data_IF_699073913888
#
_entry.id   IF_699073913888
#
_cell.length_a   1.000
_cell.length_b   1.000
_cell.length_c   1.000
_cell.angle_alpha   90.00
_cell.angle_beta   90.00
_cell.angle_gamma   90.00
#
_symmetry.space_group_name_H-M   'P 1'
#
loop_
_entity.id
_entity.type
_entity.pdbx_description
1 polymer ?
#
# COMPACT_ATOMS: atom_id res chain seq x y z
N UNK A 1 -29.54 -78.76 -47.85
CA UNK A 1 -29.60 -78.56 -46.60
C UNK A 1 -28.10 -78.20 -46.12
N UNK A 2 -27.61 -77.12 -46.70
CA UNK A 2 -26.72 -76.61 -46.38
C UNK A 2 -26.27 -74.99 -45.88
N UNK A 3 -27.39 -73.85 -45.59
CA UNK A 3 -27.55 -72.94 -45.48
C UNK A 3 -28.21 -72.96 -43.99
N UNK A 4 -28.69 -73.40 -43.42
CA UNK A 4 -29.26 -73.49 -42.14
C UNK A 4 -27.88 -74.18 -41.41
N UNK A 5 -26.98 -75.00 -41.52
CA UNK A 5 -25.77 -75.41 -41.03
C UNK A 5 -24.64 -74.24 -40.99
N UNK A 6 -24.33 -73.45 -42.06
CA UNK A 6 -23.53 -72.26 -42.03
C UNK A 6 -23.91 -71.41 -40.88
N UNK A 7 -25.40 -71.27 -40.98
CA UNK A 7 -26.10 -69.96 -40.23
C UNK A 7 -25.53 -70.05 -38.55
N UNK A 8 -25.68 -71.56 -38.32
CA UNK A 8 -25.92 -72.34 -36.71
C UNK A 8 -24.20 -71.96 -36.76
N UNK A 9 -23.27 -72.31 -37.52
CA UNK A 9 -21.66 -71.98 -36.93
C UNK A 9 -21.58 -70.77 -36.75
N UNK A 10 -22.15 -69.65 -37.66
CA UNK A 10 -21.59 -68.69 -37.75
C UNK A 10 -21.94 -67.78 -36.51
N UNK A 11 -23.25 -68.14 -36.00
CA UNK A 11 -23.86 -67.85 -34.79
C UNK A 11 -23.03 -68.45 -33.23
N UNK A 12 -22.32 -69.54 -33.33
CA UNK A 12 -21.45 -69.96 -32.32
C UNK A 12 -19.96 -69.56 -32.53
N UNK A 13 -19.51 -68.77 -33.47
CA UNK A 13 -18.34 -68.44 -33.26
C UNK A 13 -17.80 -66.64 -33.02
N UNK A 14 -19.12 -65.91 -33.24
CA UNK A 14 -18.97 -65.12 -32.90
C UNK A 14 -18.94 -64.51 -31.30
N UNK A 15 -19.55 -65.33 -30.84
CA UNK A 15 -19.25 -64.75 -29.18
C UNK A 15 -18.24 -64.79 -28.54
N UNK A 16 -17.46 -65.86 -28.69
CA UNK A 16 -15.92 -65.94 -28.02
C UNK A 16 -15.00 -64.79 -27.90
N UNK A 17 -15.26 -64.44 -29.41
CA UNK A 17 -13.87 -63.28 -29.66
C UNK A 17 -14.24 -61.77 -29.03
N UNK A 18 -15.40 -61.86 -28.57
CA UNK A 18 -15.69 -60.81 -28.02
C UNK A 18 -15.32 -60.45 -26.36
N UNK A 19 -15.44 -62.04 -26.05
CA UNK A 19 -15.41 -62.03 -24.19
C UNK A 19 -13.72 -62.04 -24.05
N UNK A 20 -12.97 -62.29 -25.01
CA UNK A 20 -11.29 -62.36 -24.82
C UNK A 20 -10.69 -60.68 -24.96
N UNK A 21 -11.30 -59.64 -25.77
CA UNK A 21 -11.28 -58.64 -25.40
C UNK A 21 -11.15 -57.84 -24.15
N UNK A 22 -12.45 -57.94 -23.99
CA UNK A 22 -12.38 -57.31 -22.65
C UNK A 22 -12.21 -57.68 -21.74
N UNK A 23 -12.03 -59.31 -21.32
CA UNK A 23 -11.11 -59.86 -20.66
C UNK A 23 -9.31 -59.98 -20.25
N UNK A 24 -8.86 -59.34 -21.74
CA UNK A 24 -7.84 -58.67 -21.97
C UNK A 24 -7.45 -57.24 -21.45
N UNK A 25 -8.77 -56.51 -21.76
CA UNK A 25 -8.57 -55.01 -21.58
C UNK A 25 -8.49 -54.46 -19.63
N UNK A 26 -9.83 -55.45 -19.60
CA UNK A 26 -9.75 -55.40 -17.62
C UNK A 26 -8.19 -55.79 -16.85
N UNK A 27 -7.95 -56.59 -17.84
CA UNK A 27 -6.70 -57.37 -17.81
C UNK A 27 -5.49 -56.74 -17.16
N UNK A 28 -5.47 -55.75 -18.53
CA UNK A 28 -4.34 -54.80 -18.58
C UNK A 28 -4.57 -53.16 -17.33
N UNK A 29 -5.66 -53.10 -17.16
CA UNK A 29 -6.56 -51.70 -16.15
C UNK A 29 -6.05 -52.48 -14.89
N UNK A 30 -6.00 -54.04 -14.84
CA UNK A 30 -5.79 -54.14 -13.38
C UNK A 30 -3.88 -54.66 -12.95
N UNK A 31 -3.39 -55.12 -14.07
CA UNK A 31 -1.66 -54.70 -14.23
C UNK A 31 -1.76 -53.60 -14.33
N UNK A 32 -1.70 -52.55 -14.78
CA UNK A 32 -1.66 -51.02 -14.53
C UNK A 32 -2.60 -50.03 -13.43
N UNK A 33 -2.56 -51.24 -12.54
CA UNK A 33 -3.33 -50.57 -11.18
C UNK A 33 -3.82 -49.48 -11.21
N UNK A 34 -4.51 -48.73 -12.06
CA UNK A 34 -5.23 -47.42 -12.30
C UNK A 34 -6.76 -47.61 -12.28
N UNK A 35 -7.20 -47.75 -11.08
CA UNK A 35 -8.05 -47.50 -10.72
C UNK A 35 -8.91 -45.90 -10.85
N UNK A 36 -9.58 -45.56 -11.77
CA UNK A 36 -9.61 -44.16 -12.02
C UNK A 36 -10.63 -43.47 -10.85
N UNK A 37 -11.31 -44.35 -9.89
CA UNK A 37 -12.03 -43.88 -9.03
C UNK A 37 -11.85 -43.23 -7.85
N UNK A 38 -10.62 -44.31 -7.57
CA UNK A 38 -9.86 -44.03 -6.61
C UNK A 38 -8.99 -42.22 -6.51
N UNK A 39 -8.60 -42.96 -7.44
CA UNK A 39 -7.47 -41.72 -8.25
C UNK A 39 -8.26 -39.78 -7.98
N UNK A 40 -9.57 -39.77 -8.01
CA UNK A 40 -10.65 -38.55 -7.94
C UNK A 40 -10.59 -38.15 -6.40
N UNK A 41 -11.04 -38.94 -5.64
CA UNK A 41 -11.05 -38.70 -4.11
C UNK A 41 -9.85 -38.29 -3.55
N UNK A 42 -8.58 -39.24 -3.93
CA UNK A 42 -7.64 -38.96 -3.23
C UNK A 42 -6.57 -37.76 -3.45
N UNK A 43 -7.12 -36.88 -5.03
CA UNK A 43 -7.07 -36.00 -5.69
C UNK A 43 -7.21 -34.63 -4.57
N UNK A 44 -8.78 -34.93 -4.63
CA UNK A 44 -9.58 -33.89 -3.63
C UNK A 44 -8.71 -33.79 -1.83
N UNK A 45 -8.48 -34.93 -1.56
CA UNK A 45 -7.93 -34.95 -0.15
C UNK A 45 -6.46 -34.29 -0.32
N UNK A 46 -5.78 -34.71 -0.91
CA UNK A 46 -4.54 -33.94 -0.86
C UNK A 46 -4.57 -32.23 -1.61
N UNK A 47 -5.83 -31.86 -2.35
CA UNK A 47 -5.84 -30.72 -2.69
C UNK A 47 -6.11 -30.18 -1.53
N UNK A 48 -7.23 -30.76 -0.44
CA UNK A 48 -7.72 -30.02 0.80
C UNK A 48 -6.33 -29.99 1.74
N UNK A 49 -5.83 -31.02 1.79
CA UNK A 49 -4.20 -30.82 2.52
C UNK A 49 -2.95 -29.64 2.25
N UNK A 50 -3.23 -29.33 0.70
CA UNK A 50 -2.34 -28.46 0.53
C UNK A 50 -2.74 -27.03 0.71
N UNK A 51 -4.01 -27.32 0.29
CA UNK A 51 -4.59 -25.82 1.41
C UNK A 51 -5.06 -25.48 2.56
N UNK A 52 -4.48 -26.34 3.22
CA UNK A 52 -4.24 -26.47 4.62
C UNK A 52 -3.44 -26.02 5.40
N UNK A 53 -2.23 -26.80 4.25
CA UNK A 53 -0.80 -26.10 4.49
C UNK A 53 -0.31 -24.63 3.84
N UNK A 54 -0.83 -23.94 2.86
CA UNK A 54 -0.76 -22.56 2.81
C UNK A 54 -1.54 -21.83 3.75
N UNK A 55 -2.26 -22.35 4.39
CA UNK A 55 -3.40 -21.57 5.50
C UNK A 55 -2.26 -21.49 6.78
N UNK A 56 -1.60 -22.42 6.79
CA UNK A 56 -0.99 -22.98 8.20
C UNK A 56 0.50 -22.00 7.65
N UNK A 57 0.86 -21.99 6.77
CA UNK A 57 2.00 -21.06 6.12
C UNK A 57 1.91 -19.81 5.96
N UNK A 58 0.56 -19.30 5.98
CA UNK A 58 0.61 -17.45 6.11
C UNK A 58 0.00 -17.25 7.89
N UNK A 59 -0.74 -18.44 8.45
CA UNK A 59 -0.88 -18.07 9.54
C UNK A 59 0.65 -17.62 10.60
N UNK A 60 1.52 -18.81 10.29
CA UNK A 60 2.62 -18.73 10.94
C UNK A 60 3.38 -17.70 10.20
N UNK A 61 3.06 -17.72 9.32
CA UNK A 61 4.43 -16.45 8.41
C UNK A 61 4.13 -14.90 9.15
N UNK A 62 2.28 -14.82 9.15
CA UNK A 62 1.90 -13.43 10.20
C UNK A 62 2.38 -13.67 11.74
N UNK A 63 1.96 -14.74 12.12
CA UNK A 63 2.45 -15.25 13.42
C UNK A 63 3.87 -14.64 13.59
N UNK A 64 4.62 -14.74 12.68
CA UNK A 64 6.38 -14.84 13.32
C UNK A 64 6.55 -13.77 12.36
N UNK A 65 6.05 -12.74 11.91
CA UNK A 65 6.04 -11.53 11.57
C UNK A 65 5.13 -10.39 12.97
N UNK A 66 4.83 -11.02 12.83
CA UNK A 66 3.68 -10.48 14.42
C UNK A 66 4.76 -10.69 15.70
N UNK A 67 5.22 -12.05 16.19
CA UNK A 67 5.84 -11.96 17.43
C UNK A 67 7.58 -11.42 17.07
N UNK A 68 8.12 -11.89 16.20
CA UNK A 68 9.62 -11.26 16.12
C UNK A 68 9.52 -9.96 15.52
N UNK A 69 8.97 -9.25 14.65
CA UNK A 69 8.82 -7.51 14.96
C UNK A 69 8.09 -7.47 16.42
N UNK A 70 8.89 -7.54 17.02
CA UNK A 70 9.21 -6.25 18.29
C UNK A 70 9.46 -5.23 17.16
N UNK A 71 8.72 -4.35 17.63
CA UNK A 71 9.66 -2.77 17.14
C UNK A 71 11.29 -3.07 17.40
N UNK A 72 11.81 -2.65 16.11
CA UNK A 72 13.29 -2.53 16.61
C UNK A 72 13.01 -0.94 17.12
N UNK A 73 13.81 -0.96 18.05
CA UNK A 73 13.87 0.87 18.37
C UNK A 73 14.09 1.41 16.96
N UNK A 74 13.61 2.66 16.58
CA UNK A 74 14.05 3.52 15.51
C UNK A 74 15.51 3.16 15.75
N UNK A 75 16.75 3.18 14.15
CA UNK A 75 17.85 3.32 14.41
C UNK A 75 18.09 5.24 15.26
N UNK A 76 18.60 4.68 15.83
CA UNK A 76 18.67 6.77 16.81
C UNK A 76 18.64 7.23 15.65
N UNK A 77 18.30 8.63 15.61
CA UNK A 77 18.07 9.58 15.02
C UNK A 77 19.91 9.98 14.72
N UNK A 78 19.78 10.08 13.40
CA UNK A 78 21.61 10.22 13.23
C UNK A 78 21.95 11.88 13.76
N UNK A 79 21.93 12.17 14.46
CA UNK A 79 21.56 13.81 15.64
C UNK A 79 21.73 14.68 14.77
N UNK A 80 23.19 14.26 13.79
CA UNK A 80 23.17 15.63 13.09
C UNK A 80 22.78 15.91 11.85
N UNK A 81 21.57 14.61 11.10
CA UNK A 81 21.10 15.16 10.29
C UNK A 81 19.59 15.40 10.51
N UNK A 82 19.09 15.29 11.63
CA UNK A 82 17.71 15.77 12.35
C UNK A 82 18.25 17.27 12.87
N UNK A 83 19.32 17.77 13.41
CA UNK A 83 20.08 18.66 13.70
C UNK A 83 19.87 20.12 11.93
N UNK A 84 20.76 19.46 10.90
CA UNK A 84 20.86 20.17 10.02
C UNK A 84 18.90 20.30 9.12
N UNK A 85 18.15 19.27 9.62
CA UNK A 85 16.75 18.82 9.25
C UNK A 85 16.10 20.76 9.87
N UNK A 86 16.49 20.38 11.09
CA UNK A 86 15.67 21.61 11.85
C UNK A 86 16.15 22.87 11.42
N UNK A 87 17.77 22.85 11.10
CA UNK A 87 18.49 24.44 10.65
C UNK A 87 17.73 24.95 9.29
N UNK A 88 17.71 23.61 8.51
CA UNK A 88 17.35 23.61 7.35
C UNK A 88 15.77 24.71 7.19
N UNK A 89 15.15 23.93 8.06
CA UNK A 89 13.81 24.26 7.98
C UNK A 89 13.46 25.38 8.65
N UNK A 90 14.07 26.06 9.79
CA UNK A 90 14.43 27.61 10.52
C UNK A 90 14.53 28.47 9.47
N UNK A 91 15.54 28.02 8.69
CA UNK A 91 16.20 29.09 7.67
C UNK A 91 15.22 29.30 6.42
N UNK A 92 14.64 28.20 6.15
CA UNK A 92 13.73 28.57 5.30
C UNK A 92 12.00 29.29 5.51
N UNK A 93 11.67 28.95 7.05
CA UNK A 93 10.56 29.49 7.51
C UNK A 93 11.07 31.27 7.61
N UNK A 94 12.02 31.91 8.20
CA UNK A 94 12.73 32.98 8.24
C UNK A 94 13.02 33.31 6.87
N UNK A 95 13.60 32.58 5.60
CA UNK A 95 14.03 33.25 4.44
C UNK A 95 12.06 33.90 4.02
N UNK A 96 10.82 32.95 4.22
CA UNK A 96 9.72 32.87 3.81
C UNK A 96 9.23 34.37 3.93
N UNK A 97 9.24 33.95 5.75
CA UNK A 97 9.04 35.60 6.83
C UNK A 97 9.34 37.05 6.31
N UNK A 98 10.25 36.80 6.02
CA UNK A 98 11.32 37.96 5.07
C UNK A 98 10.79 38.57 4.19
N UNK A 99 10.31 37.55 2.56
CA UNK A 99 9.95 38.09 1.93
C UNK A 99 8.78 38.69 1.85
N UNK A 100 7.48 38.27 2.90
CA UNK A 100 6.60 38.49 2.68
C UNK A 100 6.23 39.86 3.75
N UNK A 101 7.27 39.89 4.59
CA UNK A 101 7.80 41.31 5.25
C UNK A 101 8.19 42.64 4.17
N UNK A 102 9.03 42.31 3.19
CA UNK A 102 9.39 43.18 2.19
C UNK A 102 7.84 43.45 1.07
N UNK A 103 7.37 42.14 0.93
CA UNK A 103 5.96 42.50 0.17
C UNK A 103 5.12 43.53 1.15
N UNK A 104 5.00 43.21 2.32
CA UNK A 104 4.33 44.06 3.16
C UNK A 104 4.47 45.57 3.50
N UNK A 105 6.02 45.78 3.44
CA UNK A 105 6.22 46.89 3.32
C UNK A 105 6.17 47.73 2.10
N UNK A 106 6.23 47.07 0.69
CA UNK A 106 6.27 47.78 -0.22
C UNK A 106 4.38 48.23 -0.21
N UNK A 107 3.77 47.18 0.48
CA UNK A 107 2.10 47.42 0.25
C UNK A 107 1.71 48.69 0.60
N UNK A 108 2.47 48.55 2.16
CA UNK A 108 2.54 50.02 3.51
C UNK A 108 2.76 51.61 2.84
N UNK A 109 3.21 51.24 1.55
CA UNK A 109 3.87 52.66 0.82
C UNK A 109 2.83 53.39 0.55
N UNK A 110 1.87 52.26 -0.45
CA UNK A 110 0.76 52.78 -1.37
C UNK A 110 -0.39 53.42 -0.55
N UNK A 111 -0.82 54.52 -0.98
CA UNK A 111 -2.29 55.23 0.14
C UNK A 111 -3.46 53.54 0.24
N UNK A 112 -3.72 53.19 -0.52
CA UNK A 112 -4.79 52.14 -0.57
C UNK A 112 -4.18 50.60 -0.34
N UNK A 113 -2.77 50.26 -0.45
CA UNK A 113 -2.38 49.10 0.26
C UNK A 113 -1.91 49.25 1.82
N UNK A 114 -2.53 49.65 2.70
CA UNK A 114 -2.05 50.23 4.26
C UNK A 114 -2.84 48.92 5.06
N UNK A 115 -4.13 49.31 4.70
CA UNK A 115 -5.01 47.85 5.21
C UNK A 115 -4.08 46.15 5.32
N UNK A 116 -3.92 46.31 3.92
CA UNK A 116 -3.37 45.02 3.67
C UNK A 116 -1.90 44.55 4.03
N UNK A 117 -0.50 45.62 3.97
CA UNK A 117 0.15 45.58 5.04
C UNK A 117 0.02 45.44 6.42
N UNK A 118 -1.15 46.23 7.24
CA UNK A 118 -1.22 45.72 8.44
C UNK A 118 -1.64 44.44 8.72
N UNK A 119 -2.65 43.59 8.00
CA UNK A 119 -2.74 42.37 7.75
C UNK A 119 -1.71 41.68 7.59
N UNK A 120 -0.65 42.09 6.58
CA UNK A 120 0.45 40.56 6.21
C UNK A 120 1.30 40.94 7.47
N UNK A 121 1.11 41.91 8.49
CA UNK A 121 2.02 41.95 9.70
C UNK A 121 1.62 41.15 10.54
N UNK A 122 0.23 41.02 10.29
CA UNK A 122 -0.28 40.17 11.73
C UNK A 122 -0.41 38.90 11.40
N UNK A 123 -0.56 38.57 9.87
CA UNK A 123 -0.57 37.61 9.84
C UNK A 123 0.95 36.70 9.86
N UNK A 124 2.25 37.25 9.80
CA UNK A 124 3.69 37.11 10.04
C UNK A 124 3.77 37.35 11.56
N UNK A 125 3.56 37.78 12.67
CA UNK A 125 3.73 37.57 13.79
C UNK A 125 2.76 35.87 14.36
N UNK A 126 1.81 35.87 13.68
CA UNK A 126 0.74 34.86 14.25
C UNK A 126 1.59 33.23 13.43
N UNK A 127 2.24 33.46 12.47
CA UNK A 127 2.88 32.30 11.10
C UNK A 127 3.93 32.28 11.60
N UNK A 128 4.88 33.32 11.94
CA UNK A 128 6.19 33.04 12.15
C UNK A 128 6.83 33.94 13.28
N UNK A 129 6.32 33.49 14.53
CA UNK A 129 6.51 34.57 15.82
C UNK A 129 7.74 34.05 16.31
N UNK A 130 8.81 33.51 16.06
CA UNK A 130 10.41 33.48 16.56
C UNK A 130 11.23 34.31 15.38
N UNK A 131 10.74 34.62 14.28
CA UNK A 131 11.72 35.01 13.48
C UNK A 131 12.22 36.64 13.33
N UNK A 132 13.75 37.36 13.13
CA UNK A 132 13.30 38.62 12.57
C UNK A 132 11.95 39.29 12.33
N UNK A 133 11.72 38.62 11.14
CA UNK A 133 10.97 39.74 10.22
C UNK A 133 9.24 39.71 11.00
N UNK A 134 9.26 38.64 12.08
CA UNK A 134 7.69 38.66 12.99
C UNK A 134 8.20 39.84 14.20
N UNK A 135 9.35 40.21 14.79
CA UNK A 135 10.47 41.15 15.43
C UNK A 135 9.75 42.68 14.77
N UNK A 136 10.33 42.65 13.43
CA UNK A 136 9.57 43.98 12.52
C UNK A 136 8.50 44.29 12.42
N UNK A 137 7.67 43.32 12.18
CA UNK A 137 6.16 43.34 12.04
C UNK A 137 5.81 43.92 13.32
N UNK A 138 6.00 43.57 14.34
CA UNK A 138 5.55 44.08 15.74
C UNK A 138 6.01 45.14 15.83
N UNK A 139 7.03 46.04 15.53
CA UNK A 139 7.74 47.05 15.46
C UNK A 139 7.02 48.57 14.22
N UNK A 140 6.17 47.45 13.28
CA UNK A 140 5.50 48.28 12.53
C UNK A 140 4.17 48.67 12.36
N UNK A 141 3.23 47.53 13.32
CA UNK A 141 2.16 47.19 14.07
C UNK A 141 1.95 48.52 15.30
N UNK A 142 2.98 48.17 16.10
CA UNK A 142 3.21 49.43 17.27
C UNK A 142 3.30 51.08 16.50
N UNK A 143 4.16 51.25 15.37
CA UNK A 143 4.36 52.49 14.97
C UNK A 143 2.87 53.26 14.32
N UNK A 144 2.55 52.31 13.59
CA UNK A 144 1.01 52.29 13.13
C UNK A 144 0.04 52.64 13.69
N UNK A 145 0.35 51.98 14.96
CA UNK A 145 -0.98 52.66 16.07
C UNK A 145 -0.86 54.29 16.49
N UNK A 146 0.60 54.38 16.78
CA UNK A 146 0.85 55.58 17.77
C UNK A 146 1.05 57.11 16.91
N UNK A 147 0.80 56.31 15.29
CA UNK A 147 0.86 57.48 14.21
C UNK A 147 -0.26 58.52 14.12
N UNK A 148 -1.48 58.41 15.00
CA UNK A 148 -2.71 58.42 14.85
C UNK A 148 -3.33 59.97 16.11
N UNK A 149 -2.17 59.97 16.67
CA UNK A 149 -2.48 60.82 18.44
C UNK A 149 -1.78 61.84 18.24
N UNK A 150 -1.05 62.34 17.09
CA UNK A 150 -0.20 63.50 17.43
C UNK A 150 -0.53 64.40 16.26
N UNK A 151 -1.68 64.79 15.88
CA UNK A 151 -2.06 65.84 14.97
C UNK A 151 -3.77 66.50 15.59
N UNK A 152 -3.98 66.93 17.09
CA UNK A 152 -4.84 67.57 17.19
C UNK A 152 -3.83 68.45 18.35
N UNK A 153 -3.57 69.25 17.81
CA UNK A 153 -2.91 70.69 19.23
C UNK A 153 -2.63 71.45 18.32
#
# INVERSE_FOLDING_TARGET
MDEELERTLRRLHEPLSRDHSRQRDDLVAAIEGRSPDKARGLKRHLALLAAAAVFVGIAVGVLWRVVLRQPSPPPPPDEPEVAFAQIKREVEEAGFAAQLLAAADLFARLPEGREYAVDRYRHIVATYPGTTAARTARQRLAAGHTGGKANEG
#
